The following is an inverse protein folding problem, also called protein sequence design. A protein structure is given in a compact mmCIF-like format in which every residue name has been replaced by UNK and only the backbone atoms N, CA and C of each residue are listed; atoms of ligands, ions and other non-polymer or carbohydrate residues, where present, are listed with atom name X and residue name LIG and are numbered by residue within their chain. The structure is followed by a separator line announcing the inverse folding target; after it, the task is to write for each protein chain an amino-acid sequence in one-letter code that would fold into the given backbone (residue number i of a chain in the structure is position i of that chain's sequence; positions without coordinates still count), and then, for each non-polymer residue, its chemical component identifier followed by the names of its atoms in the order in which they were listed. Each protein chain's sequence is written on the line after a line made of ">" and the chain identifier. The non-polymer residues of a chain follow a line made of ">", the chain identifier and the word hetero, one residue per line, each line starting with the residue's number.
data_IF_236324176501
#
_entry.id   IF_236324176501
#
_cell.length_a   1.000
_cell.length_b   1.000
_cell.length_c   1.000
_cell.angle_alpha   90.00
_cell.angle_beta   90.00
_cell.angle_gamma   90.00
#
_symmetry.space_group_name_H-M   'P 1'
#
loop_
_entity.id
_entity.type
_entity.pdbx_description
1 polymer ?
#
# COMPACT_ATOMS: atom_id res chain seq x y z
N UNK A 1 -2.19 -15.85 15.42
CA UNK A 1 -3.42 -16.26 14.96
C UNK A 1 -3.06 -16.49 12.92
N UNK A 2 -2.76 -17.48 12.29
CA UNK A 2 -2.80 -17.70 11.12
C UNK A 2 -3.45 -17.03 10.15
N UNK A 3 -3.22 -16.29 8.97
CA UNK A 3 -3.82 -16.11 8.11
C UNK A 3 -4.72 -17.70 7.59
N UNK A 4 -6.21 -17.17 7.24
CA UNK A 4 -6.83 -18.30 6.61
C UNK A 4 -6.42 -19.09 5.53
N UNK A 5 -6.01 -19.95 5.36
CA UNK A 5 -5.28 -20.60 4.05
C UNK A 5 -5.91 -20.10 2.78
N UNK A 6 -7.24 -19.89 2.68
CA UNK A 6 -8.55 -19.53 1.46
C UNK A 6 -7.95 -17.85 1.01
N UNK A 7 -6.73 -17.11 1.78
CA UNK A 7 -7.09 -15.45 1.68
C UNK A 7 -5.57 -15.59 0.53
N UNK A 8 -6.22 -15.34 -0.81
CA UNK A 8 -5.55 -15.19 -2.19
C UNK A 8 -5.02 -13.71 -1.93
N UNK A 9 -3.45 -13.17 -2.38
CA UNK A 9 -3.20 -12.25 -3.05
C UNK A 9 -2.98 -12.35 -4.75
N UNK A 10 -3.86 -11.10 -5.22
CA UNK A 10 -3.33 -11.55 -6.64
C UNK A 10 -3.68 -10.05 -7.29
N UNK A 11 -2.41 -9.74 -8.36
CA UNK A 11 -2.44 -8.61 -8.50
C UNK A 11 -4.19 -7.70 -9.22
N UNK A 12 -3.61 -6.62 -9.42
CA UNK A 12 -5.07 -5.97 -10.17
C UNK A 12 -5.32 -5.94 -11.37
N UNK A 13 -6.91 -6.04 -11.71
CA UNK A 13 -7.17 -6.23 -13.15
C UNK A 13 -8.43 -5.46 -13.47
N UNK A 14 -8.51 -5.04 -14.60
CA UNK A 14 -9.14 -4.02 -15.43
C UNK A 14 -10.48 -4.63 -14.41
N UNK A 15 -10.91 -5.27 -14.23
CA UNK A 15 -12.38 -6.03 -13.74
C UNK A 15 -12.20 -5.91 -12.41
N UNK A 16 -11.12 -5.67 -11.53
CA UNK A 16 -11.30 -5.42 -10.42
C UNK A 16 -11.96 -4.09 -9.73
N UNK A 17 -12.07 -3.34 -10.56
CA UNK A 17 -12.37 -1.90 -9.94
C UNK A 17 -13.36 -1.69 -9.28
N UNK A 18 -14.20 -2.72 -8.77
CA UNK A 18 -15.50 -2.36 -8.21
C UNK A 18 -15.31 -2.85 -6.96
N UNK A 19 -14.19 -3.78 -6.72
CA UNK A 19 -14.18 -4.49 -5.58
C UNK A 19 -12.73 -3.58 -4.96
N UNK A 20 -11.65 -2.83 -5.67
CA UNK A 20 -10.68 -2.23 -5.07
C UNK A 20 -11.58 -0.91 -4.82
N UNK A 21 -12.28 -0.08 -5.13
CA UNK A 21 -12.82 1.01 -4.87
C UNK A 21 -13.64 1.56 -3.58
N UNK A 22 -13.93 0.41 -3.03
CA UNK A 22 -14.58 0.42 -1.32
C UNK A 22 -13.60 0.05 -0.45
N UNK A 23 -12.34 -0.22 -0.62
CA UNK A 23 -11.18 -0.55 -0.33
C UNK A 23 -10.54 0.57 -0.32
N UNK A 24 -10.22 1.16 -1.30
CA UNK A 24 -9.38 2.59 -1.56
C UNK A 24 -10.03 3.59 -0.42
N UNK A 25 -11.37 3.79 -0.35
CA UNK A 25 -12.24 4.82 0.37
C UNK A 25 -11.92 4.46 1.59
N UNK A 26 -12.00 3.12 2.27
CA UNK A 26 -11.84 3.03 3.13
C UNK A 26 -10.28 3.14 4.08
N UNK A 27 -9.35 2.30 3.28
CA UNK A 27 -7.83 3.15 3.47
C UNK A 27 -8.25 5.07 3.77
N UNK A 28 -8.58 5.90 2.30
CA UNK A 28 -9.05 7.03 2.54
C UNK A 28 -9.18 8.19 4.02
N UNK A 29 -10.86 6.63 4.53
CA UNK A 29 -11.31 7.32 5.99
C UNK A 29 -10.88 6.82 7.18
N UNK A 30 -9.53 6.16 6.46
CA UNK A 30 -8.80 5.42 7.94
C UNK A 30 -7.53 6.78 8.06
N UNK A 31 -7.34 7.36 7.43
CA UNK A 31 -6.36 8.38 7.07
C UNK A 31 -6.83 9.72 7.36
N UNK A 32 -7.91 9.96 7.26
CA UNK A 32 -8.56 11.17 7.61
C UNK A 32 -8.42 12.01 6.30
N UNK A 33 -8.10 11.86 4.62
CA UNK A 33 -7.90 12.31 3.78
C UNK A 33 -9.44 11.75 2.74
N UNK A 34 -9.65 13.47 2.07
CA UNK A 34 -10.45 13.24 0.83
C UNK A 34 -9.47 13.32 -0.57
N UNK A 35 -9.50 12.39 -1.38
CA UNK A 35 -8.47 12.19 -2.65
C UNK A 35 -9.94 12.39 -3.75
N UNK A 36 -9.50 13.12 -4.84
CA UNK A 36 -10.58 13.82 -5.62
C UNK A 36 -10.88 12.89 -6.60
N UNK A 37 -12.11 12.36 -6.66
CA UNK A 37 -12.15 11.44 -7.92
C UNK A 37 -11.36 11.46 -9.03
N UNK A 38 -10.97 12.84 -9.91
CA UNK A 38 -10.07 12.45 -10.71
C UNK A 38 -8.80 12.08 -10.44
N UNK A 39 -8.28 12.13 -9.23
CA UNK A 39 -6.93 11.74 -8.67
C UNK A 39 -7.39 9.98 -8.52
N UNK A 40 -8.40 9.63 -7.73
CA UNK A 40 -8.43 8.57 -7.87
C UNK A 40 -8.87 7.42 -9.25
N UNK A 41 -9.19 7.87 -10.32
CA UNK A 41 -9.51 7.71 -11.67
C UNK A 41 -8.03 7.49 -12.35
N UNK A 42 -7.05 8.64 -11.90
CA UNK A 42 -5.66 8.71 -12.55
C UNK A 42 -4.95 7.74 -11.75
N UNK A 43 -5.11 7.50 -10.69
CA UNK A 43 -4.31 6.14 -9.76
C UNK A 43 -4.67 4.90 -10.45
N UNK A 44 -5.78 4.31 -10.81
CA UNK A 44 -7.12 3.31 -11.11
C UNK A 44 -5.75 3.07 -12.57
N UNK A 45 -6.27 4.44 -13.43
CA UNK A 45 -5.29 4.24 -14.73
C UNK A 45 -4.10 3.70 -14.59
N UNK A 46 -3.29 4.16 -13.56
CA UNK A 46 -1.79 3.69 -13.81
C UNK A 46 -1.72 2.64 -13.14
N UNK A 47 -2.49 1.71 -12.06
CA UNK A 47 -2.61 0.20 -11.50
C UNK A 47 -2.52 -0.51 -12.74
N UNK A 48 -2.89 -0.28 -13.89
CA UNK A 48 -3.38 -0.69 -14.73
C UNK A 48 -2.34 -0.63 -16.01
N UNK A 49 -1.59 0.33 -15.80
CA UNK A 49 -0.77 0.63 -17.39
C UNK A 49 0.53 -0.31 -17.07
N UNK A 50 0.91 -1.21 -17.74
CA UNK A 50 2.49 -1.60 -17.57
C UNK A 50 3.44 -0.74 -17.58
N UNK A 51 3.48 0.10 -18.27
CA UNK A 51 4.64 1.44 -18.77
C UNK A 51 4.66 2.16 -17.54
N UNK A 52 3.80 1.95 -16.36
CA UNK A 52 3.64 2.64 -15.29
C UNK A 52 4.18 2.51 -14.37
N UNK A 53 5.36 2.59 -13.55
CA UNK A 53 6.40 2.41 -12.16
C UNK A 53 5.21 1.78 -11.34
N UNK A 54 3.98 2.32 -11.76
CA UNK A 54 3.01 2.05 -9.77
C UNK A 54 1.98 0.49 -10.23
N UNK A 55 2.26 -0.39 -9.40
CA UNK A 55 0.86 -1.31 -9.73
C UNK A 55 0.49 -1.50 -8.08
N UNK A 56 -0.64 -2.78 -7.99
CA UNK A 56 -1.21 -3.27 -6.91
C UNK A 56 -1.59 -4.59 -6.56
N UNK A 57 -2.21 -5.08 -5.82
CA UNK A 57 -3.11 -6.23 -5.58
C UNK A 57 -4.03 -5.88 -4.27
N UNK A 58 -4.78 -7.22 -4.90
CA UNK A 58 -5.54 -7.11 -3.83
C UNK A 58 -5.50 -8.68 -3.03
N UNK A 59 -6.04 -8.59 -1.84
CA UNK A 59 -6.50 -9.62 -0.83
C UNK A 59 -8.07 -9.90 -0.84
N UNK A 60 -8.03 -11.39 -1.28
CA UNK A 60 -9.33 -12.22 -1.78
C UNK A 60 -9.30 -13.19 -0.52
N UNK A 61 -10.62 -12.85 0.03
CA UNK A 61 -11.11 -14.01 0.95
C UNK A 61 -12.42 -14.59 0.39
N UNK A 62 -12.21 -15.70 -0.27
CA UNK A 62 -13.20 -15.96 -0.98
C UNK A 62 -13.49 -15.32 -2.42
N UNK A 63 -14.97 -14.83 -2.65
CA UNK A 63 -15.53 -13.79 -3.41
C UNK A 63 -14.88 -12.12 -2.83
N UNK A 64 -14.73 -12.18 -1.75
CA UNK A 64 -14.77 -10.83 -0.78
C UNK A 64 -13.37 -10.22 -1.48
N UNK A 65 -12.93 -8.94 -1.52
CA UNK A 65 -12.02 -8.46 -1.58
C UNK A 65 -11.98 -7.73 -0.22
N UNK A 66 -10.79 -8.08 0.38
CA UNK A 66 -10.93 -7.41 2.05
C UNK A 66 -9.51 -7.05 2.34
N UNK A 67 -8.32 -6.71 1.33
CA UNK A 67 -7.40 -5.81 1.50
C UNK A 67 -6.82 -5.50 -0.07
N UNK A 68 -5.85 -4.39 0.50
CA UNK A 68 -5.22 -3.83 -1.08
C UNK A 68 -4.19 -3.15 -0.28
N UNK A 69 -3.06 -3.21 -1.42
CA UNK A 69 -1.66 -2.40 -1.57
C UNK A 69 -1.37 -1.90 -2.47
N UNK A 70 -0.81 -0.68 -2.49
CA UNK A 70 -0.05 -0.24 -3.69
C UNK A 70 1.81 0.26 -3.64
N UNK A 71 1.99 -0.01 -4.69
CA UNK A 71 3.32 0.41 -4.52
C UNK A 71 4.10 0.52 -5.85
N UNK A 72 5.19 1.33 -5.59
CA UNK A 72 5.87 2.63 -6.33
C UNK A 72 7.69 1.88 -7.17
N UNK A 73 8.05 1.67 -8.01
CA UNK A 73 9.19 1.55 -8.26
C UNK A 73 9.76 3.05 -8.65
N UNK A 74 10.85 3.12 -8.15
CA UNK A 74 12.05 4.47 -8.24
C UNK A 74 13.85 4.37 -8.36
N UNK A 75 14.22 5.30 -9.15
CA UNK A 75 15.39 5.20 -9.34
C UNK A 75 16.17 5.43 -8.01
N UNK A 76 17.03 4.60 -7.93
CA UNK A 76 18.35 4.61 -6.59
C UNK A 76 19.46 5.68 -7.26
N UNK A 77 20.34 6.76 -6.24
CA UNK A 77 21.28 6.89 -6.69
C UNK A 77 22.30 5.83 -6.13
N UNK A 78 22.10 4.74 -4.89
CA UNK A 78 23.00 3.69 -4.34
C UNK A 78 22.95 2.99 -4.95
N UNK A 79 22.03 2.47 -5.70
CA UNK A 79 21.93 1.12 -6.00
C UNK A 79 21.46 1.51 -7.45
N UNK A 80 22.01 -0.16 -8.14
CA UNK A 80 21.81 -0.22 -10.23
C UNK A 80 20.05 -0.50 -9.92
N UNK A 81 19.62 -1.36 -8.91
CA UNK A 81 18.63 -2.07 -9.24
C UNK A 81 17.19 -0.47 -8.60
N UNK A 82 16.23 -0.72 -9.16
CA UNK A 82 15.23 0.30 -8.52
C UNK A 82 14.87 -0.08 -7.32
N UNK A 83 14.29 1.19 -5.99
CA UNK A 83 13.29 1.08 -4.72
C UNK A 83 12.13 0.98 -5.04
N UNK A 84 11.69 0.06 -4.03
CA UNK A 84 10.19 -0.42 -4.40
C UNK A 84 9.66 0.50 -3.02
N UNK A 85 8.60 1.77 -3.18
CA UNK A 85 7.86 2.25 -1.93
C UNK A 85 6.58 1.59 -2.05
N UNK A 86 6.47 1.01 -1.13
CA UNK A 86 5.41 0.07 -0.39
C UNK A 86 4.39 1.58 -0.19
N UNK A 87 3.48 2.34 -0.95
CA UNK A 87 2.50 3.22 -0.61
C UNK A 87 1.77 2.91 0.46
N UNK A 88 0.52 2.28 -0.37
CA UNK A 88 -0.68 2.09 0.64
C UNK A 88 -0.54 0.56 1.30
N UNK A 89 -1.45 0.66 1.97
CA UNK A 89 -1.59 -0.92 2.58
C UNK A 89 -2.87 -0.60 2.95
N UNK A 90 -3.73 -1.21 2.96
CA UNK A 90 -5.14 -1.02 3.89
C UNK A 90 -5.95 -2.63 4.00
N UNK A 91 -6.14 -3.14 5.08
CA UNK A 91 -6.96 -4.36 5.34
C UNK A 91 -8.55 -3.83 6.14
N UNK A 92 -9.11 -4.70 5.60
CA UNK A 92 -10.72 -4.13 6.31
C UNK A 92 -10.67 -4.40 7.43
N UNK A 93 -11.11 -3.78 8.69
CA UNK A 93 -11.67 -4.01 9.91
C UNK A 93 -11.71 -4.90 10.26
N UNK A 94 -12.82 -5.70 9.32
CA UNK A 94 -13.55 -6.40 9.94
C UNK A 94 -12.61 -7.75 9.96
N UNK A 95 -11.94 -8.09 9.40
CA UNK A 95 -10.79 -8.99 9.09
C UNK A 95 -9.32 -9.09 9.68
N UNK A 96 -8.99 -7.69 10.30
CA UNK A 96 -7.66 -7.65 10.98
C UNK A 96 -7.25 -8.50 12.25
N UNK A 97 -5.80 -8.24 12.08
CA UNK A 97 -5.59 -9.76 12.84
C UNK A 97 -5.47 -10.55 12.29
N UNK A 98 -5.87 -11.36 11.25
CA UNK A 98 -5.86 -12.96 10.50
C UNK A 98 -4.77 -12.68 9.52
N UNK A 99 -3.47 -12.09 9.61
CA UNK A 99 -2.06 -11.76 8.90
C UNK A 99 -2.44 -11.63 7.32
N UNK A 100 -3.65 -10.85 7.00
CA UNK A 100 -3.49 -10.34 5.15
C UNK A 100 -2.44 -9.40 5.30
N UNK A 101 -2.50 -8.56 6.31
CA UNK A 101 -1.51 -7.00 6.12
C UNK A 101 -0.02 -7.75 5.78
N UNK A 102 0.63 -8.86 6.65
CA UNK A 102 1.63 -9.15 6.22
C UNK A 102 1.85 -10.48 4.72
N UNK A 103 0.92 -10.55 4.42
CA UNK A 103 0.61 -11.69 3.29
C UNK A 103 0.86 -10.59 1.87
N UNK A 104 -0.09 -9.81 2.10
CA UNK A 104 0.08 -8.16 1.31
C UNK A 104 1.49 -7.92 1.15
N UNK A 105 2.32 -7.30 2.26
CA UNK A 105 3.63 -6.99 2.32
C UNK A 105 4.92 -7.92 1.64
N UNK A 106 4.31 -9.20 2.25
CA UNK A 106 5.33 -10.13 1.15
C UNK A 106 5.14 -10.35 -0.07
N UNK A 107 3.50 -10.21 -0.51
CA UNK A 107 3.62 -10.17 -1.77
C UNK A 107 4.51 -8.85 -2.74
N UNK A 108 4.40 -7.52 -2.34
CA UNK A 108 5.25 -6.68 -2.31
C UNK A 108 6.78 -7.20 -2.70
N UNK A 109 7.32 -7.65 -1.36
CA UNK A 109 8.90 -8.49 -1.71
C UNK A 109 9.10 -9.38 -2.57
N UNK A 110 8.51 -10.18 -3.08
CA UNK A 110 8.64 -10.98 -4.19
C UNK A 110 8.47 -10.17 -5.28
N UNK A 111 7.42 -9.75 -5.55
CA UNK A 111 6.94 -8.62 -7.09
C UNK A 111 8.64 -7.52 -7.08
N UNK A 112 8.92 -6.95 -6.15
CA UNK A 112 10.36 -6.15 -5.92
C UNK A 112 10.97 -6.73 -6.39
N UNK A 113 11.30 -8.11 -5.81
CA UNK A 113 12.70 -9.25 -6.03
C UNK A 113 12.46 -9.40 -7.39
N UNK A 114 11.38 -9.99 -8.48
CA UNK A 114 11.30 -10.71 -9.52
C UNK A 114 11.41 -9.29 -10.30
N UNK A 115 11.53 -8.27 -10.02
CA UNK A 115 11.49 -6.84 -10.83
C UNK A 115 13.27 -6.18 -10.91
N UNK A 116 14.08 -6.96 -9.76
CA UNK A 116 15.49 -6.53 -9.17
C UNK A 116 15.86 -5.51 -8.29
N UNK A 117 14.39 -4.78 -7.51
CA UNK A 117 14.75 -4.13 -6.68
C UNK A 117 15.38 -4.48 -5.65
N UNK A 118 16.29 -3.23 -5.34
CA UNK A 118 17.47 -3.65 -4.16
C UNK A 118 16.65 -3.59 -2.72
N UNK A 119 15.67 -2.32 -2.29
CA UNK A 119 14.91 -2.17 -1.26
C UNK A 119 13.19 -2.40 -1.88
N UNK A 120 12.81 -2.64 -0.32
CA UNK A 120 11.30 -2.27 -0.19
C UNK A 120 11.23 -1.29 0.88
N UNK A 121 10.35 -0.22 0.96
CA UNK A 121 10.49 0.91 2.31
C UNK A 121 8.60 1.14 2.19
N UNK A 122 8.47 1.46 3.02
CA UNK A 122 7.35 2.28 3.52
C UNK A 122 7.78 3.26 4.84
N UNK A 123 6.66 4.07 4.88
CA UNK A 123 6.10 5.28 5.83
C UNK A 123 4.95 5.04 6.79
N UNK A 124 5.31 5.06 8.18
CA UNK A 124 3.92 4.80 8.56
C UNK A 124 3.89 5.92 9.55
N UNK A 125 2.61 6.46 10.12
CA UNK A 125 2.39 7.40 10.77
C UNK A 125 3.04 6.94 12.28
N UNK A 126 3.68 7.85 13.17
CA UNK A 126 4.61 7.22 14.53
C UNK A 126 3.50 6.58 15.88
N UNK A 127 2.00 7.33 15.34
CA UNK A 127 1.08 6.83 16.26
C UNK A 127 0.96 5.53 15.72
N UNK A 128 0.92 5.09 15.16
CA UNK A 128 0.20 3.59 14.20
C UNK A 128 0.98 2.42 14.74
N UNK A 129 0.74 2.31 16.42
CA UNK A 129 1.72 1.12 16.78
C UNK A 129 1.08 -0.45 16.56
N UNK A 130 -0.07 -0.12 16.16
CA UNK A 130 -0.80 -1.53 16.24
C UNK A 130 -0.22 -1.85 14.78
N UNK A 131 0.33 -1.31 13.25
CA UNK A 131 0.70 -1.79 12.83
C UNK A 131 2.32 -2.05 12.42
N UNK A 132 2.86 -0.70 13.21
CA UNK A 132 4.30 -0.62 13.72
C UNK A 132 4.61 -2.72 14.81
N UNK A 133 4.18 -3.00 15.07
CA UNK A 133 4.13 -4.20 15.64
C UNK A 133 4.02 -5.25 14.44
N UNK A 134 3.43 -5.48 13.57
CA UNK A 134 3.76 -6.16 12.47
C UNK A 134 5.29 -5.65 11.60
N UNK A 135 5.28 -4.42 11.13
CA UNK A 135 6.21 -4.11 10.59
C UNK A 135 7.82 -4.22 11.24
N UNK A 136 7.84 -4.47 13.00
CA UNK A 136 9.15 -4.73 13.48
C UNK A 136 9.27 -6.26 13.46
N UNK A 137 8.60 -7.05 12.92
CA UNK A 137 8.13 -8.70 12.48
C UNK A 137 8.49 -8.51 11.21
N UNK A 138 8.56 -7.54 10.08
CA UNK A 138 8.83 -8.20 8.56
C UNK A 138 9.58 -6.94 8.26
N UNK A 139 10.76 -6.06 9.03
CA UNK A 139 11.31 -5.25 8.33
C UNK A 139 12.46 -4.47 9.61
N UNK A 140 13.13 -3.90 9.11
CA UNK A 140 13.84 -2.97 9.75
C UNK A 140 13.46 -1.54 10.23
N UNK A 141 13.98 -0.89 11.19
CA UNK A 141 13.04 0.96 11.56
C UNK A 141 14.91 1.06 10.64
N UNK A 142 14.86 2.34 9.70
CA UNK A 142 15.71 2.82 8.75
C UNK A 142 16.71 3.52 9.97
N UNK A 143 15.54 4.25 11.15
CA UNK A 143 16.34 5.49 11.67
C UNK A 143 16.65 7.19 10.82
N UNK A 144 15.93 6.41 9.88
CA UNK A 144 15.52 7.88 8.99
C UNK A 144 14.09 8.58 9.40
N UNK A 145 14.41 9.91 9.33
CA UNK A 145 12.99 10.32 9.21
C UNK A 145 12.09 11.45 8.11
N UNK A 146 10.89 11.32 7.94
CA UNK A 146 10.77 12.52 7.32
C UNK A 146 10.50 13.75 6.97
N UNK A 147 11.03 14.42 5.86
CA UNK A 147 11.14 16.23 5.74
C UNK A 147 10.05 16.01 4.57
N UNK A 148 9.03 17.17 4.53
CA UNK A 148 8.11 17.19 3.87
C UNK A 148 7.28 18.67 3.64
N UNK A 149 7.83 19.23 2.58
CA UNK A 149 6.51 20.84 2.31
C UNK A 149 5.93 20.46 0.97
N UNK A 150 4.77 20.40 1.13
CA UNK A 150 3.73 20.64 -0.04
C UNK A 150 3.87 21.66 -0.73
N UNK A 151 3.63 21.24 -2.06
CA UNK A 151 3.95 22.84 -3.25
C UNK A 151 2.64 22.92 -3.59
N UNK A 152 1.52 22.10 -3.41
CA UNK A 152 0.42 22.46 -3.92
C UNK A 152 -0.68 22.35 -2.98
N UNK A 153 -1.41 23.61 -2.83
CA UNK A 153 -2.39 24.05 -2.04
C UNK A 153 -3.69 22.92 -1.85
N UNK A 154 -4.31 22.25 -0.36
CA UNK A 154 -4.95 21.62 -0.78
C UNK A 154 -5.33 20.25 -0.66
N UNK A 155 -4.38 19.42 -1.00
CA UNK A 155 -3.79 18.30 -1.61
C UNK A 155 -3.47 17.68 -0.12
N UNK A 156 -2.81 17.89 0.65
CA UNK A 156 -3.26 17.24 1.48
C UNK A 156 -3.93 17.98 3.21
N UNK A 157 -5.31 17.60 3.81
CA UNK A 157 -5.21 18.54 5.18
C UNK A 157 -4.40 17.36 6.09
N UNK A 158 -3.72 18.46 7.07
CA UNK A 158 -3.02 17.51 8.09
C UNK A 158 -4.20 17.04 9.10
N UNK A 159 -4.60 15.62 9.44
CA UNK A 159 -5.26 15.05 10.61
C UNK A 159 -5.42 16.84 11.58
N UNK A 160 -6.33 16.51 11.86
CA UNK A 160 -6.26 18.11 12.76
C UNK A 160 -5.37 18.01 13.94
N UNK A 161 -4.24 19.01 14.44
CA UNK A 161 -3.57 18.74 15.81
C UNK A 161 -4.62 18.59 16.76
N UNK A 162 -4.85 17.47 17.21
CA UNK A 162 -5.49 17.51 18.85
C UNK A 162 -4.81 17.84 19.93
#
# INVERSE_FOLDING_TARGET
>A
MTADPATRICPLRPQDHAAWLPLWRGYQSFYEVDIPSEVSASTWARLLDPAEPVAGALAWNGPAAVGLVHHIRHRSCWTTGDYCYLQDLFVSPAVRGSGIGRKLIEHVYAEAAREGCARVYWLTHETNATAMRLYDRVADRSGFVQYRKNLLPGVFRPAKEA
#
